data_IF_399534034916
#
_entry.id   IF_399534034916
#
_cell.length_a   1.000
_cell.length_b   1.000
_cell.length_c   1.000
_cell.angle_alpha   90.00
_cell.angle_beta   90.00
_cell.angle_gamma   90.00
#
_symmetry.space_group_name_H-M   'P 1'
#
loop_
_entity.id
_entity.type
_entity.pdbx_description
1 polymer ?
#
# COMPACT_ATOMS: atom_id res chain seq x y z
N UNK A 1 -19.62 -23.51 -3.87
CA UNK A 1 -18.00 -23.89 -2.99
C UNK A 1 -17.63 -22.68 -3.44
N UNK A 2 -17.43 -21.51 -2.80
CA UNK A 2 -17.44 -20.00 -3.46
C UNK A 2 -17.15 -19.01 -2.22
N UNK A 3 -17.05 -19.56 -1.15
CA UNK A 3 -16.95 -18.42 0.09
C UNK A 3 -15.75 -18.42 0.57
N UNK A 4 -14.60 -19.13 0.36
CA UNK A 4 -13.55 -19.16 1.13
C UNK A 4 -12.36 -17.98 0.55
N UNK A 5 -11.92 -17.42 -0.74
CA UNK A 5 -11.26 -16.65 -1.10
C UNK A 5 -11.32 -15.14 -0.70
N UNK A 6 -12.66 -15.07 0.15
CA UNK A 6 -12.70 -13.51 0.43
C UNK A 6 -12.05 -13.43 1.74
N UNK A 7 -12.46 -14.46 2.60
CA UNK A 7 -11.54 -14.17 3.96
C UNK A 7 -9.80 -14.05 3.62
N UNK A 8 -9.33 -14.66 2.78
CA UNK A 8 -7.80 -14.78 2.70
C UNK A 8 -7.37 -13.78 2.69
N UNK A 9 -7.98 -12.75 1.64
CA UNK A 9 -7.46 -11.41 0.93
C UNK A 9 -7.75 -10.54 2.25
N UNK A 10 -9.49 -10.60 2.82
CA UNK A 10 -9.39 -9.68 3.65
C UNK A 10 -8.32 -10.01 5.15
N UNK A 11 -8.02 -11.07 5.35
CA UNK A 11 -7.10 -10.95 6.57
C UNK A 11 -5.84 -10.63 6.39
N UNK A 12 -5.30 -10.89 4.62
CA UNK A 12 -4.52 -10.47 4.58
C UNK A 12 -3.46 -9.05 4.22
N UNK A 13 -4.82 -8.02 4.04
CA UNK A 13 -4.91 -6.75 3.39
C UNK A 13 -5.28 -6.27 4.74
N UNK A 14 -5.90 -6.65 6.05
CA UNK A 14 -6.66 -6.06 6.87
C UNK A 14 -6.36 -6.33 8.31
N UNK A 15 -6.23 -7.81 8.53
CA UNK A 15 -6.48 -8.19 9.42
C UNK A 15 -5.09 -9.14 9.77
N UNK A 16 -4.01 -8.32 10.48
CA UNK A 16 -2.72 -8.55 11.54
C UNK A 16 -2.28 -6.97 12.12
N UNK A 17 -1.48 -7.47 13.71
CA UNK A 17 -0.74 -6.29 13.65
C UNK A 17 0.36 -5.60 12.65
N UNK A 18 1.09 -6.65 11.73
CA UNK A 18 1.98 -6.18 10.93
C UNK A 18 1.51 -5.22 9.81
N UNK A 19 0.47 -5.80 10.15
CA UNK A 19 -0.38 -4.87 8.37
C UNK A 19 -1.47 -4.28 8.74
N UNK A 20 -1.12 -3.69 10.02
CA UNK A 20 -2.39 -2.42 10.61
C UNK A 20 -1.23 -1.33 10.69
N UNK A 21 0.09 -1.94 11.30
CA UNK A 21 1.20 -0.69 11.15
C UNK A 21 1.93 -0.33 9.73
N UNK A 22 1.68 -1.47 8.81
CA UNK A 22 1.85 -1.52 7.30
C UNK A 22 1.33 -0.04 6.99
N UNK A 23 -0.18 -0.27 6.84
CA UNK A 23 -0.76 0.90 6.54
C UNK A 23 -0.86 2.17 7.20
N UNK A 24 -0.45 1.90 8.50
CA UNK A 24 -0.37 3.30 9.24
C UNK A 24 1.41 4.01 9.13
N UNK A 25 2.05 3.43 8.46
CA UNK A 25 3.04 3.89 7.98
C UNK A 25 2.93 4.60 6.68
N UNK A 26 1.87 3.66 5.36
CA UNK A 26 1.92 4.08 4.33
C UNK A 26 0.91 5.68 4.65
N UNK A 27 0.05 5.57 5.25
CA UNK A 27 -0.44 6.98 5.81
C UNK A 27 0.25 8.14 6.17
N UNK A 28 1.38 7.30 7.29
CA UNK A 28 1.72 8.32 7.97
C UNK A 28 2.73 9.03 7.09
N UNK A 29 3.30 8.59 6.16
CA UNK A 29 4.35 8.55 5.17
C UNK A 29 3.09 9.87 4.27
N UNK A 30 2.01 10.06 4.00
CA UNK A 30 1.40 10.93 3.65
C UNK A 30 0.81 12.11 4.07
N UNK A 31 1.82 11.87 5.69
CA UNK A 31 1.07 12.94 6.13
C UNK A 31 -0.51 12.64 7.10
N UNK A 32 -0.94 11.20 6.57
CA UNK A 32 -2.44 11.20 6.50
C UNK A 32 -2.50 9.99 8.01
N UNK A 33 -3.74 10.15 8.50
CA UNK A 33 -4.11 9.49 9.77
C UNK A 33 -4.45 8.08 9.45
N UNK A 34 -4.12 6.82 9.40
CA UNK A 34 -4.53 5.51 9.50
C UNK A 34 -6.12 5.44 10.11
N UNK A 35 -6.60 4.60 9.74
CA UNK A 35 -8.14 4.56 10.23
C UNK A 35 -8.68 3.10 9.86
N UNK A 36 -8.40 2.15 11.18
CA UNK A 36 -8.97 0.98 10.92
C UNK A 36 -10.54 0.65 10.22
N UNK A 37 -10.19 -0.34 8.87
CA UNK A 37 -11.37 -0.63 8.22
C UNK A 37 -11.94 -2.11 8.32
N UNK A 38 -12.86 -2.65 7.90
CA UNK A 38 -13.37 -3.64 8.09
C UNK A 38 -13.16 -4.42 6.83
N UNK A 39 -12.88 -3.62 5.99
CA UNK A 39 -13.34 -4.42 4.44
C UNK A 39 -12.86 -3.81 3.21
N UNK A 40 -12.59 -4.02 1.95
CA UNK A 40 -12.17 -3.27 1.13
C UNK A 40 -13.04 -2.35 0.52
N UNK A 41 -14.03 -2.41 0.77
CA UNK A 41 -15.18 -1.08 0.28
C UNK A 41 -14.79 0.06 1.07
N UNK A 42 -14.91 -0.16 2.52
CA UNK A 42 -14.30 0.80 3.41
C UNK A 42 -13.03 1.46 3.21
N UNK A 43 -11.84 0.04 2.70
CA UNK A 43 -11.02 0.76 2.38
C UNK A 43 -11.24 1.91 1.20
N UNK A 44 -11.28 1.46 0.24
CA UNK A 44 -10.86 2.38 -1.35
C UNK A 44 -11.70 3.53 -0.88
N UNK A 45 -12.86 3.31 0.24
CA UNK A 45 -13.46 4.80 0.38
C UNK A 45 -12.97 5.67 1.45
N UNK A 46 -12.12 5.07 2.11
CA UNK A 46 -11.42 6.03 2.91
C UNK A 46 -9.74 6.29 2.32
N UNK A 47 -9.16 5.45 0.91
CA UNK A 47 -8.20 6.30 0.39
C UNK A 47 -8.84 7.30 -0.40
N UNK A 48 -9.93 7.14 -0.84
CA UNK A 48 -11.21 7.80 -1.86
C UNK A 48 -11.34 9.42 -1.21
N UNK A 49 -11.54 9.33 0.04
CA UNK A 49 -12.06 10.31 0.74
C UNK A 49 -11.01 11.31 1.46
N UNK A 50 -9.70 11.08 1.16
CA UNK A 50 -8.56 11.79 1.42
C UNK A 50 -8.24 13.00 0.56
N UNK A 51 -8.40 14.56 1.58
CA UNK A 51 -8.21 15.71 1.22
C UNK A 51 -7.37 16.14 -0.07
N UNK A 52 -6.53 15.27 -1.06
CA UNK A 52 -5.70 15.34 -2.34
C UNK A 52 -6.70 15.63 -3.35
N UNK A 53 -6.34 16.57 -3.93
CA UNK A 53 -6.21 16.65 -5.95
C UNK A 53 -5.23 16.63 -6.98
N UNK A 54 -5.72 16.41 -8.02
CA UNK A 54 -4.76 16.65 -8.78
C UNK A 54 -3.68 15.82 -9.21
N UNK A 55 -2.45 15.58 -9.19
CA UNK A 55 -1.19 14.80 -9.24
C UNK A 55 -0.94 14.42 -7.99
N UNK A 56 -1.67 15.57 -6.65
CA UNK A 56 -1.00 14.47 -4.89
C UNK A 56 -2.19 13.50 -5.53
N UNK A 57 -3.69 13.41 -5.33
CA UNK A 57 -4.52 12.40 -5.51
C UNK A 57 -4.36 11.10 -6.57
N UNK A 58 -3.49 11.28 -7.82
CA UNK A 58 -3.18 10.72 -8.44
C UNK A 58 -2.00 9.72 -7.55
N UNK A 59 -1.00 10.84 -7.46
CA UNK A 59 0.16 10.05 -6.81
C UNK A 59 0.04 9.15 -5.40
N UNK A 60 -1.08 9.53 -4.53
CA UNK A 60 -1.50 8.42 -3.33
C UNK A 60 -2.22 7.54 -3.52
N UNK A 61 -2.91 7.35 -5.17
CA UNK A 61 -3.61 6.50 -5.48
C UNK A 61 -2.35 5.48 -6.11
N UNK A 62 -1.32 5.91 -6.43
CA UNK A 62 0.19 4.91 -6.73
C UNK A 62 0.77 4.44 -5.95
N UNK A 63 0.61 5.27 -4.48
CA UNK A 63 1.23 4.78 -3.51
C UNK A 63 0.55 3.48 -2.97
N UNK A 64 -0.77 3.89 -2.46
CA UNK A 64 -1.86 2.57 -2.11
C UNK A 64 -1.35 1.70 -3.23
N UNK A 65 -1.49 1.59 -4.49
CA UNK A 65 -1.56 0.19 -5.23
C UNK A 65 -0.05 -0.41 -4.86
N UNK A 66 1.02 0.45 -5.29
CA UNK A 66 2.39 0.16 -5.13
C UNK A 66 2.64 -0.66 -3.61
N UNK A 67 2.10 -0.02 -2.50
CA UNK A 67 1.64 -0.92 -1.02
C UNK A 67 0.87 -2.03 -1.18
N UNK A 68 -0.48 -2.16 -2.02
CA UNK A 68 -1.14 -3.27 -2.37
C UNK A 68 -0.07 -4.58 -2.88
N UNK A 69 0.84 -4.25 -4.03
CA UNK A 69 1.48 -5.32 -4.62
C UNK A 69 2.71 -5.46 -3.71
N UNK A 70 3.16 -4.28 -2.83
CA UNK A 70 4.23 -5.10 -2.37
C UNK A 70 3.60 -6.22 -0.75
N UNK A 71 2.60 -5.74 -0.45
CA UNK A 71 1.98 -6.97 0.63
C UNK A 71 2.41 -8.27 -0.16
N UNK A 72 1.45 -7.85 -1.53
CA UNK A 72 1.34 -9.46 -2.26
C UNK A 72 2.38 -10.26 -2.19
N UNK A 73 3.60 -9.35 -3.17
CA UNK A 73 4.54 -10.25 -3.26
C UNK A 73 5.56 -10.65 -1.95
N UNK A 74 5.35 -9.91 -0.54
CA UNK A 74 6.12 -10.29 0.07
C UNK A 74 5.38 -11.33 0.98
N UNK A 75 3.78 -11.82 0.68
CA UNK A 75 3.49 -12.62 1.16
C UNK A 75 3.52 -14.29 0.34
N UNK A 76 3.70 -14.01 -1.00
CA UNK A 76 3.77 -14.80 -1.66
C UNK A 76 5.52 -15.70 -1.58
N UNK A 77 6.45 -14.79 -1.09
CA UNK A 77 7.73 -15.06 -0.69
C UNK A 77 7.96 -15.59 0.71
N UNK A 78 7.11 -15.26 1.90
CA UNK A 78 6.95 -15.91 2.36
C UNK A 78 6.20 -17.25 2.47
N UNK A 79 4.84 -17.62 1.56
CA UNK A 79 4.40 -18.86 1.38
C UNK A 79 4.75 -19.87 0.65
N UNK A 80 5.82 -19.46 -0.62
CA UNK A 80 6.23 -20.18 -1.60
C UNK A 80 7.33 -20.39 -1.00
N UNK A 81 8.28 -19.38 -0.32
CA UNK A 81 10.12 -19.16 -0.50
C UNK A 81 10.02 -19.43 1.40
N UNK A 82 9.31 -19.04 2.02
CA UNK A 82 9.99 -19.40 3.36
C UNK A 82 10.37 -18.33 3.90
N UNK A 83 10.27 -17.28 3.00
CA UNK A 83 11.14 -15.87 3.67
C UNK A 83 10.09 -14.65 4.42
N UNK A 84 10.66 -14.21 5.42
CA UNK A 84 10.36 -12.97 6.20
C UNK A 84 10.70 -11.71 5.80
N UNK A 85 9.54 -10.92 5.32
CA UNK A 85 9.67 -9.71 5.24
C UNK A 85 9.81 -8.44 6.41
N UNK A 86 10.49 -7.62 6.66
CA UNK A 86 10.35 -6.92 7.92
C UNK A 86 9.48 -5.93 7.66
N UNK A 87 8.92 -5.29 8.14
CA UNK A 87 8.36 -4.14 8.00
C UNK A 87 8.85 -2.96 7.36
N UNK A 88 9.95 -2.51 8.02
CA UNK A 88 10.94 -1.57 7.01
C UNK A 88 11.70 -1.88 5.89
N UNK A 89 11.62 -3.36 5.39
CA UNK A 89 11.86 -3.38 4.08
C UNK A 89 10.43 -3.87 2.96
N UNK A 90 9.74 -4.01 3.79
CA UNK A 90 8.09 -3.92 3.04
C UNK A 90 7.77 -2.37 2.70
N UNK A 91 7.97 -1.22 4.06
CA UNK A 91 8.04 0.34 3.66
C UNK A 91 8.76 0.77 2.33
N UNK A 92 10.27 0.32 2.54
CA UNK A 92 11.23 0.87 1.48
C UNK A 92 10.70 -0.01 0.15
N UNK A 93 10.42 -1.13 0.07
CA UNK A 93 9.90 -1.54 -1.55
C UNK A 93 8.47 -1.11 -1.95
N UNK A 94 7.76 -0.75 -1.15
CA UNK A 94 6.58 0.06 -1.36
C UNK A 94 7.17 1.53 -2.15
N UNK A 95 8.00 2.34 -1.22
CA UNK A 95 8.27 3.75 -1.63
C UNK A 95 9.28 3.60 -2.87
N UNK A 96 9.94 2.69 -2.88
CA UNK A 96 11.01 2.73 -4.44
C UNK A 96 9.51 2.10 -5.91
N UNK A 97 9.10 1.36 -5.45
CA UNK A 97 7.86 0.90 -6.57
C UNK A 97 6.69 2.50 -6.72
N UNK A 98 6.58 2.89 -5.76
CA UNK A 98 5.60 4.41 -6.16
C UNK A 98 6.49 5.35 -6.43
N UNK A 99 7.78 4.94 -6.34
CA UNK A 99 8.84 6.33 -7.16
C UNK A 99 9.17 6.16 -8.42
N UNK A 100 9.11 5.11 -8.86
CA UNK A 100 8.95 4.37 -9.83
C UNK A 100 8.22 4.23 -10.93
N UNK A 101 6.65 4.14 -10.35
CA UNK A 101 5.66 3.87 -11.08
C UNK A 101 5.53 5.48 -11.16
N UNK A 102 5.64 6.69 -10.28
CA UNK A 102 5.19 8.07 -10.37
C UNK A 102 5.66 8.82 -11.57
N UNK A 103 7.23 7.95 -11.71
CA UNK A 103 8.07 8.84 -13.13
C UNK A 103 7.90 8.03 -13.95
N UNK A 104 6.97 6.82 -14.23
CA UNK A 104 6.79 6.28 -15.70
C UNK A 104 4.99 7.08 -16.00
N UNK A 105 4.16 6.99 -15.01
CA UNK A 105 2.94 7.79 -14.85
C UNK A 105 2.87 9.44 -15.19
N UNK A 106 3.98 10.08 -14.63
CA UNK A 106 3.87 11.67 -14.83
C UNK A 106 5.46 11.58 -15.10
N UNK A 107 5.64 11.57 -16.67
CA UNK A 107 7.00 11.78 -17.26
C UNK A 107 7.75 12.93 -17.32
N UNK A 108 6.70 13.80 -16.92
CA UNK A 108 7.09 15.43 -17.13
C UNK A 108 7.61 15.90 -15.95
N UNK A 109 6.88 15.14 -14.74
CA UNK A 109 7.31 15.29 -13.44
C UNK A 109 8.55 15.15 -12.61
N UNK A 110 9.46 16.13 -12.23
CA UNK A 110 10.80 15.75 -11.82
C UNK A 110 10.77 15.45 -10.06
N UNK A 111 10.70 14.11 -10.23
CA UNK A 111 11.06 13.97 -8.91
C UNK A 111 12.29 13.26 -8.54
N UNK A 112 12.39 12.97 -7.42
CA UNK A 112 13.79 13.06 -6.79
C UNK A 112 13.32 12.15 -6.24
N UNK A 113 14.37 10.76 -5.23
CA UNK A 113 14.09 9.79 -4.22
C UNK A 113 13.79 10.14 -3.19
N UNK A 114 14.08 11.36 -2.85
CA UNK A 114 13.72 11.99 -1.33
C UNK A 114 12.59 12.62 -1.57
N UNK A 115 11.73 12.38 -2.35
CA UNK A 115 10.60 13.05 -2.36
C UNK A 115 9.57 11.69 -1.99
N UNK A 116 10.01 10.39 -1.82
CA UNK A 116 9.61 9.05 -1.50
C UNK A 116 9.94 8.38 0.29
#
# INVERSE_FOLDING_TARGET
MVRESGGIYQSLFFECFFVKRFWSCIFCWWGLRWKEVANFEEFFSLCWGVSLSGIQKSLWFLAVSAACWSGWISRNEKVFEGKTTTLDSLIYQTKLRSFVWARVVHEECIFTASDW
#
